data_IF_833625353860
#
_entry.id   IF_833625353860
#
_cell.length_a   1.000
_cell.length_b   1.000
_cell.length_c   1.000
_cell.angle_alpha   90.00
_cell.angle_beta   90.00
_cell.angle_gamma   90.00
#
_symmetry.space_group_name_H-M   'P 1'
#
loop_
_entity.id
_entity.type
_entity.pdbx_description
1 polymer ?
#
# COMPACT_ATOMS: atom_id res chain seq x y z
N UNK A 1 6.16 65.95 -24.59
CA UNK A 1 6.20 65.96 -23.30
C UNK A 1 5.27 64.41 -23.61
N UNK A 2 3.84 64.03 -24.53
CA UNK A 2 3.41 63.55 -24.59
C UNK A 2 4.04 61.29 -24.49
N UNK A 3 5.32 61.60 -25.22
CA UNK A 3 5.89 60.07 -25.86
C UNK A 3 7.08 59.62 -24.30
N UNK A 4 7.08 60.93 -23.60
CA UNK A 4 7.15 60.10 -21.98
C UNK A 4 6.36 60.02 -20.78
N UNK A 5 5.51 60.45 -21.20
CA UNK A 5 4.33 59.69 -20.05
C UNK A 5 4.10 58.36 -20.91
N UNK A 6 3.57 58.20 -21.92
CA UNK A 6 3.45 56.79 -22.42
C UNK A 6 4.21 55.71 -22.13
N UNK A 7 5.77 56.08 -22.23
CA UNK A 7 6.88 55.27 -21.63
C UNK A 7 6.65 54.72 -20.16
N UNK A 8 6.24 55.93 -19.86
CA UNK A 8 6.46 55.97 -17.72
C UNK A 8 5.44 55.24 -17.48
N UNK A 9 4.08 55.10 -18.12
CA UNK A 9 3.00 54.67 -17.96
C UNK A 9 3.15 53.22 -18.18
N UNK A 10 3.66 52.59 -19.80
CA UNK A 10 3.92 51.54 -19.83
C UNK A 10 5.27 50.53 -18.91
N UNK A 11 5.95 51.47 -18.40
CA UNK A 11 7.09 50.96 -17.19
C UNK A 11 6.35 50.54 -16.22
N UNK A 12 5.42 51.35 -15.28
CA UNK A 12 4.79 51.01 -14.61
C UNK A 12 3.87 49.73 -14.72
N UNK A 13 3.21 49.74 -15.67
CA UNK A 13 2.33 48.31 -16.15
C UNK A 13 3.05 47.31 -16.27
N UNK A 14 4.28 47.35 -16.50
CA UNK A 14 5.21 46.82 -16.84
C UNK A 14 5.90 45.77 -15.56
N UNK A 15 6.23 46.96 -14.76
CA UNK A 15 6.75 46.33 -13.21
C UNK A 15 5.30 46.18 -12.08
N UNK A 16 3.89 46.81 -12.97
CA UNK A 16 2.74 46.42 -12.01
C UNK A 16 2.05 45.03 -12.17
N UNK A 17 2.64 44.74 -13.43
CA UNK A 17 1.83 43.50 -13.74
C UNK A 17 3.16 42.10 -13.67
N UNK A 18 4.58 42.38 -13.50
CA UNK A 18 5.16 41.07 -12.87
C UNK A 18 4.83 40.67 -11.24
N UNK A 19 3.71 39.90 -11.32
CA UNK A 19 2.99 38.80 -10.51
C UNK A 19 4.19 38.55 -9.84
N UNK A 20 4.47 38.83 -8.21
CA UNK A 20 5.34 38.46 -8.00
C UNK A 20 5.20 36.95 -7.85
N UNK A 21 5.57 36.18 -8.19
CA UNK A 21 5.58 35.11 -7.98
C UNK A 21 6.16 34.25 -6.89
N UNK A 22 4.84 33.83 -5.83
CA UNK A 22 4.76 33.68 -4.98
C UNK A 22 5.85 32.95 -4.06
N UNK A 23 6.80 33.98 -3.13
CA UNK A 23 8.19 33.09 -2.57
C UNK A 23 7.50 32.01 -1.95
N UNK A 24 8.70 30.74 -2.26
CA UNK A 24 7.77 29.34 -1.70
C UNK A 24 7.95 29.82 0.43
N UNK A 25 6.96 29.34 0.64
CA UNK A 25 7.21 29.47 2.10
C UNK A 25 8.42 28.80 3.01
N UNK A 26 8.54 27.99 2.44
CA UNK A 26 9.92 27.13 2.90
C UNK A 26 10.28 26.31 1.56
N UNK A 27 11.67 26.31 2.26
CA UNK A 27 12.32 25.60 1.34
C UNK A 27 12.91 24.36 1.03
N UNK A 28 12.70 23.65 2.48
CA UNK A 28 12.52 22.14 2.70
C UNK A 28 11.29 21.19 3.36
N UNK A 29 11.05 20.08 2.80
CA UNK A 29 10.18 19.39 3.36
C UNK A 29 10.66 17.83 3.51
N UNK A 30 10.66 17.04 4.25
CA UNK A 30 10.63 15.57 4.51
C UNK A 30 9.54 15.08 4.93
N UNK A 31 9.26 14.12 4.26
CA UNK A 31 7.95 12.87 4.82
C UNK A 31 8.29 11.63 4.60
N UNK A 32 7.90 10.45 5.20
CA UNK A 32 8.28 8.96 4.63
C UNK A 32 7.40 8.33 4.18
N UNK A 33 7.98 8.06 2.82
CA UNK A 33 6.83 7.06 2.18
C UNK A 33 7.32 5.42 2.44
N UNK A 34 6.17 5.05 2.18
CA UNK A 34 6.31 3.68 2.41
C UNK A 34 6.66 2.79 0.97
N UNK A 35 7.51 1.89 1.23
CA UNK A 35 7.98 1.52 0.22
C UNK A 35 8.14 -0.77 0.62
N UNK A 36 8.14 -0.97 -0.48
CA UNK A 36 8.42 -2.56 -0.61
C UNK A 36 9.36 -3.11 -1.23
N UNK A 37 10.66 -3.83 -0.43
CA UNK A 37 11.87 -4.41 -1.06
C UNK A 37 11.91 -5.93 -0.85
N UNK A 38 11.71 -6.82 -2.03
CA UNK A 38 12.08 -7.74 -2.30
C UNK A 38 13.33 -8.57 -1.43
N UNK A 39 13.02 -9.41 -0.16
CA UNK A 39 14.14 -10.18 0.36
C UNK A 39 13.79 -11.85 -0.57
N UNK A 40 15.24 -12.14 -0.54
CA UNK A 40 15.52 -13.56 -0.68
C UNK A 40 14.42 -14.57 -0.90
N UNK A 41 14.29 -15.07 -2.10
CA UNK A 41 13.26 -16.47 -1.88
C UNK A 41 11.93 -15.90 -2.12
N UNK A 42 11.55 -14.90 -3.03
CA UNK A 42 10.70 -14.26 -3.23
C UNK A 42 9.57 -13.35 -2.40
N UNK A 43 10.25 -13.45 -0.88
CA UNK A 43 9.51 -12.81 0.16
C UNK A 43 9.72 -11.23 -0.16
N UNK A 44 8.83 -10.16 0.11
CA UNK A 44 8.96 -8.94 0.30
C UNK A 44 8.44 -8.53 2.02
N UNK A 45 9.21 -7.29 2.29
CA UNK A 45 9.19 -6.76 3.56
C UNK A 45 9.17 -4.74 3.26
N UNK A 46 8.17 -4.92 4.06
CA UNK A 46 7.99 -2.72 4.19
C UNK A 46 9.03 -2.28 4.55
N UNK A 47 9.14 -0.88 4.37
CA UNK A 47 9.79 0.09 4.88
C UNK A 47 9.55 1.64 4.81
N UNK A 48 9.79 2.17 5.94
CA UNK A 48 9.83 3.68 5.89
C UNK A 48 11.17 4.32 4.99
N UNK A 49 10.60 5.39 4.38
CA UNK A 49 12.18 5.91 3.33
C UNK A 49 11.64 7.45 3.20
N UNK A 50 13.09 7.82 4.16
CA UNK A 50 12.62 9.57 3.54
C UNK A 50 12.93 9.63 2.72
N UNK A 51 11.81 10.42 2.05
CA UNK A 51 11.54 11.74 0.95
C UNK A 51 11.48 13.22 1.37
N UNK A 52 12.69 13.69 0.73
CA UNK A 52 13.17 15.00 1.35
C UNK A 52 12.20 16.15 -0.44
N UNK A 53 11.81 17.03 -0.36
CA UNK A 53 11.96 18.06 -1.00
C UNK A 53 13.35 19.10 -1.10
N UNK A 54 13.66 19.37 -1.65
CA UNK A 54 14.48 20.99 -1.60
C UNK A 54 14.39 22.13 -2.68
N UNK A 55 13.92 23.58 -2.27
CA UNK A 55 13.93 24.29 -3.56
C UNK A 55 15.27 25.32 -3.28
N UNK A 56 16.28 24.93 -4.48
CA UNK A 56 17.57 25.50 -4.89
C UNK A 56 17.21 27.29 -4.98
N UNK A 57 18.32 28.05 -4.66
CA UNK A 57 18.42 29.05 -5.42
C UNK A 57 18.14 29.66 -6.91
N UNK A 58 18.41 28.50 -7.81
CA UNK A 58 18.18 28.63 -9.09
C UNK A 58 16.77 29.19 -9.48
N UNK A 59 17.10 30.30 -10.32
CA UNK A 59 15.34 30.37 -11.31
C UNK A 59 15.23 29.12 -12.35
N UNK A 60 14.22 28.30 -12.08
CA UNK A 60 14.20 27.38 -13.10
C UNK A 60 12.73 27.42 -13.11
N UNK A 61 12.08 28.45 -13.28
CA UNK A 61 10.50 28.58 -13.26
C UNK A 61 10.06 26.98 -12.79
N UNK A 62 10.07 26.91 -11.45
CA UNK A 62 9.28 25.63 -10.46
C UNK A 62 9.54 24.13 -10.85
N UNK A 63 10.50 24.10 -11.70
CA UNK A 63 10.71 22.57 -12.24
C UNK A 63 11.06 21.39 -11.18
N UNK A 64 10.36 20.78 -11.44
CA UNK A 64 10.23 19.92 -9.67
C UNK A 64 11.00 19.05 -11.00
N UNK A 65 11.81 17.94 -10.23
CA UNK A 65 13.13 16.67 -10.60
C UNK A 65 13.16 15.87 -9.51
N UNK A 66 13.65 14.68 -9.59
CA UNK A 66 14.17 13.67 -8.98
C UNK A 66 15.46 13.52 -8.92
N UNK A 67 16.20 12.85 -7.79
CA UNK A 67 17.59 12.99 -8.01
C UNK A 67 17.53 10.89 -7.66
N UNK A 68 18.45 10.55 -8.40
CA UNK A 68 18.42 8.70 -8.08
C UNK A 68 18.03 8.33 -9.49
N UNK A 69 18.03 6.99 -9.34
CA UNK A 69 17.56 5.62 -10.55
C UNK A 69 16.60 5.65 -10.15
N UNK A 70 15.54 6.26 -11.28
CA UNK A 70 13.71 6.21 -10.87
C UNK A 70 13.58 6.16 -12.50
N UNK A 71 12.59 4.55 -12.31
CA UNK A 71 11.55 4.68 -13.24
C UNK A 71 10.51 5.40 -13.99
N UNK A 72 9.96 4.55 -15.08
CA UNK A 72 8.84 5.54 -15.79
C UNK A 72 7.65 6.18 -14.95
N UNK A 73 7.62 4.99 -14.23
CA UNK A 73 5.70 5.28 -13.05
C UNK A 73 6.34 6.29 -12.27
N UNK A 74 7.14 6.20 -11.37
CA UNK A 74 7.47 7.29 -10.64
C UNK A 74 7.64 8.76 -11.05
N UNK A 75 8.15 8.73 -12.03
CA UNK A 75 8.06 9.95 -12.83
C UNK A 75 6.92 10.56 -13.51
N UNK A 76 5.98 9.81 -14.27
CA UNK A 76 4.67 9.94 -13.96
C UNK A 76 4.15 10.62 -12.81
N UNK A 77 3.82 9.54 -11.62
CA UNK A 77 3.46 10.11 -10.62
C UNK A 77 3.73 11.48 -10.18
N UNK A 78 5.26 11.93 -9.80
CA UNK A 78 5.63 13.46 -9.89
C UNK A 78 4.77 14.20 -10.79
N UNK A 79 4.72 13.95 -11.84
CA UNK A 79 4.71 15.22 -13.11
C UNK A 79 2.76 15.23 -12.76
N UNK A 80 1.98 14.47 -12.17
CA UNK A 80 0.86 14.51 -11.91
C UNK A 80 0.83 15.28 -10.51
N UNK A 81 1.54 14.84 -9.38
CA UNK A 81 1.67 15.51 -8.52
C UNK A 81 1.80 16.84 -8.58
N UNK A 82 2.86 17.35 -9.45
CA UNK A 82 3.40 18.73 -10.28
C UNK A 82 2.07 19.56 -10.72
N UNK A 83 1.39 19.00 -11.58
CA UNK A 83 0.07 19.42 -11.96
C UNK A 83 -1.05 19.70 -11.10
N UNK A 84 -1.02 18.42 -10.40
CA UNK A 84 -1.95 18.88 -8.91
C UNK A 84 -1.96 20.24 -8.28
N UNK A 85 -0.87 20.67 -7.79
CA UNK A 85 -0.50 21.33 -7.17
C UNK A 85 -0.69 22.92 -7.78
N UNK A 86 -0.29 22.77 -9.13
CA UNK A 86 -0.30 24.40 -9.81
C UNK A 86 -1.51 24.69 -9.82
N UNK A 87 -2.80 23.58 -10.12
CA UNK A 87 -3.82 24.01 -10.53
C UNK A 87 -4.51 24.49 -9.33
N UNK A 88 -4.48 23.99 -8.62
CA UNK A 88 -5.19 23.74 -7.16
C UNK A 88 -5.24 24.75 -5.79
N UNK A 89 -3.49 24.97 -5.78
CA UNK A 89 -3.41 25.31 -4.87
C UNK A 89 -2.12 26.86 -5.22
N UNK A 90 -0.74 26.46 -5.51
CA UNK A 90 -0.17 28.22 -5.56
C UNK A 90 0.59 28.00 -7.00
N UNK A 91 1.04 28.77 -7.68
CA UNK A 91 2.39 28.43 -8.40
C UNK A 91 3.39 27.75 -7.64
N UNK A 92 4.71 26.93 -8.16
CA UNK A 92 5.60 26.57 -7.18
C UNK A 92 6.92 28.02 -7.48
N UNK A 93 6.50 28.84 -7.79
CA UNK A 93 7.45 29.99 -8.00
C UNK A 93 8.51 29.80 -9.25
N UNK A 94 9.36 30.82 -8.43
CA UNK A 94 11.01 30.27 -9.69
C UNK A 94 11.71 29.39 -9.07
N UNK A 95 12.22 28.78 -7.95
CA UNK A 95 12.72 27.94 -7.64
C UNK A 95 12.77 26.47 -8.66
N UNK A 96 14.23 26.46 -8.70
CA UNK A 96 14.37 24.71 -8.97
C UNK A 96 13.82 23.81 -7.67
N UNK A 97 13.12 22.83 -7.61
CA UNK A 97 12.34 22.06 -6.70
C UNK A 97 13.37 20.61 -7.01
N UNK A 98 14.22 19.84 -6.28
CA UNK A 98 14.43 18.56 -6.45
C UNK A 98 13.91 17.80 -5.19
N UNK A 99 13.56 16.72 -5.69
CA UNK A 99 12.88 15.27 -4.71
C UNK A 99 14.40 14.42 -4.71
N UNK A 100 14.74 14.17 -3.49
CA UNK A 100 15.32 12.89 -3.03
C UNK A 100 15.06 12.49 -2.22
N UNK A 101 15.87 10.78 -2.32
CA UNK A 101 15.32 10.05 -1.02
C UNK A 101 16.38 9.60 -0.78
N UNK A 102 16.13 9.59 1.21
CA UNK A 102 17.18 9.05 2.01
C UNK A 102 18.12 8.03 1.64
N UNK A 103 18.01 7.22 1.02
CA UNK A 103 18.20 5.53 0.74
C UNK A 103 18.48 6.35 -1.32
N UNK A 104 19.90 6.23 -1.35
CA UNK A 104 20.08 6.70 -3.05
C UNK A 104 20.15 5.15 -4.06
N UNK A 105 20.75 4.10 -3.40
CA UNK A 105 21.75 3.05 -4.25
C UNK A 105 20.60 2.06 -4.78
N UNK A 106 19.45 2.07 -4.01
CA UNK A 106 18.45 1.27 -5.01
C UNK A 106 17.58 1.22 -5.50
N UNK A 107 17.56 0.85 -7.20
CA UNK A 107 16.45 1.11 -8.01
C UNK A 107 14.58 1.76 -7.26
N UNK A 108 14.15 2.43 -7.57
CA UNK A 108 12.46 2.86 -7.34
C UNK A 108 11.61 3.25 -8.34
N UNK A 109 10.83 2.42 -8.55
CA UNK A 109 9.84 2.87 -9.72
C UNK A 109 8.54 2.30 -8.92
N UNK A 110 6.88 3.18 -9.53
CA UNK A 110 5.85 2.31 -9.23
C UNK A 110 5.35 4.15 -8.32
N UNK A 111 4.06 4.47 -8.70
CA UNK A 111 3.44 5.55 -8.46
C UNK A 111 2.89 5.91 -7.21
N UNK A 112 3.36 4.96 -5.99
CA UNK A 112 3.08 4.73 -4.95
C UNK A 112 3.12 6.13 -4.07
N UNK A 113 4.28 6.75 -4.18
CA UNK A 113 4.72 8.04 -3.88
C UNK A 113 4.26 9.44 -4.25
N UNK A 114 3.18 9.30 -5.26
CA UNK A 114 2.37 10.57 -5.47
C UNK A 114 2.10 11.70 -4.62
N UNK A 115 1.02 10.85 -3.76
CA UNK A 115 0.24 11.49 -2.35
C UNK A 115 1.76 12.15 -1.56
N UNK A 116 3.12 11.58 -1.45
CA UNK A 116 4.21 11.92 -0.44
C UNK A 116 4.36 13.31 -1.47
N UNK A 117 4.68 12.95 -2.82
CA UNK A 117 5.28 14.31 -3.34
C UNK A 117 4.30 15.64 -3.59
N UNK A 118 2.83 14.84 -3.85
CA UNK A 118 2.23 16.17 -3.61
C UNK A 118 1.94 16.83 -2.07
N UNK A 119 1.94 16.65 -0.99
CA UNK A 119 2.53 16.59 0.36
C UNK A 119 3.73 17.99 0.49
N UNK A 120 4.79 17.15 0.17
CA UNK A 120 6.00 17.85 -0.36
C UNK A 120 5.80 19.20 -0.43
N UNK A 121 5.27 18.84 -2.19
CA UNK A 121 5.20 20.12 -2.71
C UNK A 121 4.45 21.13 -1.81
N UNK A 122 2.98 20.71 -1.54
CA UNK A 122 1.83 21.78 -0.92
C UNK A 122 3.06 22.24 0.49
N UNK A 123 3.44 21.45 1.52
CA UNK A 123 4.28 21.51 2.12
C UNK A 123 5.19 23.34 1.62
N UNK A 124 5.94 22.95 0.97
CA UNK A 124 6.78 24.08 0.66
C UNK A 124 5.93 25.29 0.35
N UNK A 125 4.55 25.34 -0.58
CA UNK A 125 4.16 26.25 -0.78
C UNK A 125 3.23 27.11 -0.15
N UNK A 126 2.68 26.21 1.24
CA UNK A 126 1.67 26.56 2.72
C UNK A 126 2.89 26.57 3.52
N UNK A 127 4.01 26.57 3.61
CA UNK A 127 4.71 26.56 4.40
C UNK A 127 3.79 25.61 6.13
N UNK A 128 3.71 24.25 6.19
CA UNK A 128 3.42 23.49 7.06
C UNK A 128 4.73 22.38 7.30
N UNK A 129 4.95 22.19 8.40
CA UNK A 129 5.56 21.35 8.77
C UNK A 129 4.95 19.73 8.72
N UNK A 130 5.79 18.70 8.40
CA UNK A 130 5.30 17.46 8.58
C UNK A 130 5.71 16.51 9.81
N UNK A 131 4.63 15.98 10.36
CA UNK A 131 5.00 15.63 11.47
C UNK A 131 5.97 13.86 10.74
N UNK A 132 7.12 14.01 11.80
CA UNK A 132 8.52 13.04 11.32
C UNK A 132 7.61 11.64 12.03
N UNK A 133 6.74 11.10 12.59
CA UNK A 133 6.31 9.85 12.94
C UNK A 133 4.92 10.11 11.69
N UNK A 134 4.26 10.29 10.80
CA UNK A 134 3.90 10.38 10.07
C UNK A 134 4.88 9.25 8.61
N UNK A 135 3.58 8.46 8.22
CA UNK A 135 4.40 7.41 7.02
C UNK A 135 3.21 7.44 6.26
N UNK A 136 3.27 7.52 4.88
CA UNK A 136 2.42 7.69 3.61
C UNK A 136 2.47 7.02 2.56
N UNK A 137 1.56 6.71 2.02
CA UNK A 137 1.60 5.87 0.43
C UNK A 137 0.31 6.17 -0.29
N UNK A 138 0.27 6.14 -1.94
CA UNK A 138 -0.67 6.20 -2.41
C UNK A 138 -0.04 6.88 -4.20
N UNK A 139 -0.84 6.63 -4.75
CA UNK A 139 -0.40 6.80 -5.96
C UNK A 139 -1.57 8.83 -6.08
N UNK A 140 -1.34 9.04 -7.46
CA UNK A 140 -2.13 10.41 -7.20
C UNK A 140 -2.91 10.60 -8.80
N UNK A 141 -4.58 10.82 -8.32
CA UNK A 141 -4.75 11.15 -10.26
C UNK A 141 -5.03 12.98 -10.45
N UNK A 142 -4.24 13.30 -11.21
CA UNK A 142 -4.36 14.71 -11.35
C UNK A 142 -5.21 15.53 -10.87
N UNK A 143 -6.63 15.69 -10.56
CA UNK A 143 -7.50 15.84 -9.78
C UNK A 143 -7.21 15.66 -8.16
N UNK A 144 -6.11 15.30 -7.79
CA UNK A 144 -5.64 15.33 -6.32
C UNK A 144 -6.49 13.92 -5.75
N UNK A 145 -7.60 13.19 -6.77
CA UNK A 145 -7.85 11.68 -5.78
C UNK A 145 -6.51 10.81 -5.49
N UNK A 146 -6.51 10.09 -4.31
CA UNK A 146 -5.80 9.66 -4.06
C UNK A 146 -6.48 7.91 -4.90
N UNK A 147 -5.27 7.12 -4.93
CA UNK A 147 -5.12 5.83 -6.04
C UNK A 147 -4.77 4.89 -5.60
N UNK A 148 -5.44 3.79 -5.31
CA UNK A 148 -4.44 2.34 -4.81
C UNK A 148 -3.88 2.30 -4.85
N UNK A 149 -2.99 1.28 -4.13
CA UNK A 149 -1.66 0.80 -4.41
C UNK A 149 -1.26 -0.63 -3.73
N UNK A 150 -0.08 -1.26 -4.17
CA UNK A 150 0.17 -2.28 -4.10
C UNK A 150 0.75 -2.76 -2.46
N UNK A 151 0.78 -4.22 -2.07
CA UNK A 151 1.82 -4.51 -0.59
C UNK A 151 1.49 -3.23 0.28
N UNK A 152 0.07 -2.87 0.58
CA UNK A 152 -0.16 -2.26 1.96
C UNK A 152 -0.12 -2.57 2.99
N UNK A 153 -0.28 -4.42 2.98
CA UNK A 153 0.15 -4.87 4.19
C UNK A 153 1.74 -5.44 4.76
N UNK A 154 2.24 -5.47 3.54
CA UNK A 154 4.17 -5.11 3.75
C UNK A 154 4.51 -4.16 4.31
N UNK A 155 3.93 -2.80 3.54
CA UNK A 155 4.19 -1.79 3.83
C UNK A 155 3.63 -0.84 5.58
N UNK A 156 2.43 -1.19 5.71
CA UNK A 156 2.39 -1.50 6.78
C UNK A 156 3.36 -2.27 8.16
N UNK A 157 3.28 -2.64 7.99
CA UNK A 157 3.95 -3.99 8.94
C UNK A 157 5.65 -3.09 9.37
N UNK A 158 6.04 -2.87 7.63
CA UNK A 158 7.61 -2.15 7.69
C UNK A 158 7.47 -0.95 8.74
N UNK A 159 6.89 0.21 8.44
CA UNK A 159 6.65 1.41 8.86
C UNK A 159 6.54 1.26 10.26
N UNK A 160 5.79 0.61 10.85
CA UNK A 160 5.42 0.10 12.29
C UNK A 160 7.00 -0.07 13.11
N UNK A 161 6.95 -1.42 12.23
CA UNK A 161 9.01 -1.57 12.55
C UNK A 161 10.11 -0.23 12.51
N UNK A 162 9.48 -0.03 11.63
CA UNK A 162 10.61 1.60 12.05
C UNK A 162 10.26 2.57 12.83
N UNK A 163 9.35 2.40 13.72
CA UNK A 163 8.63 3.08 14.60
C UNK A 163 7.98 4.30 14.39
N UNK A 164 7.18 4.40 13.13
CA UNK A 164 6.53 5.14 12.35
C UNK A 164 5.24 4.95 13.68
N UNK A 165 4.21 6.18 13.87
CA UNK A 165 2.77 5.93 14.72
C UNK A 165 1.60 6.18 14.12
N UNK A 166 2.00 7.17 13.06
CA UNK A 166 0.62 7.32 12.01
C UNK A 166 0.91 6.95 10.56
N UNK A 167 0.35 6.34 9.93
CA UNK A 167 0.02 5.44 8.45
C UNK A 167 -0.84 6.28 7.63
N UNK A 168 -0.65 6.43 6.48
CA UNK A 168 -1.64 7.37 5.78
C UNK A 168 -2.32 7.01 4.64
N UNK A 169 -3.06 5.92 4.40
CA UNK A 169 -3.11 5.10 3.02
C UNK A 169 -3.97 5.40 2.11
N UNK A 170 -3.88 4.74 0.70
CA UNK A 170 -5.60 5.38 0.08
C UNK A 170 -6.95 4.59 0.65
N UNK A 171 -7.97 4.87 0.26
CA UNK A 171 -9.20 4.54 0.79
C UNK A 171 -9.94 3.18 0.09
N UNK A 172 -8.91 3.20 -0.95
CA UNK A 172 -9.74 1.69 -1.74
C UNK A 172 -8.63 0.81 -1.17
N UNK A 173 -8.14 1.10 -0.29
CA UNK A 173 -6.71 -0.26 0.41
C UNK A 173 -7.10 -0.46 1.99
N UNK A 174 -8.56 -0.04 2.61
CA UNK A 174 -9.13 -0.45 3.71
C UNK A 174 -9.10 -1.67 3.75
N UNK A 175 -9.48 -2.15 2.35
CA UNK A 175 -9.64 -4.51 3.15
C UNK A 175 -8.33 -5.00 3.09
N UNK A 176 -7.21 -4.06 3.00
CA UNK A 176 -5.68 -4.75 2.88
C UNK A 176 -5.82 -4.48 4.76
N UNK A 177 -6.06 -3.67 4.95
CA UNK A 177 -5.86 -3.66 6.40
C UNK A 177 -6.69 -4.63 7.65
N UNK A 178 -7.82 -4.75 6.93
CA UNK A 178 -8.79 -6.51 7.20
C UNK A 178 -7.76 -7.08 7.17
N UNK A 179 -7.53 -7.59 5.94
CA UNK A 179 -6.71 -8.92 5.90
C UNK A 179 -5.75 -8.79 6.51
N UNK A 180 -4.79 -7.95 7.08
CA UNK A 180 -3.80 -8.23 8.27
C UNK A 180 -4.38 -8.24 9.74
N UNK A 181 -5.40 -7.95 9.89
CA UNK A 181 -6.12 -8.44 11.19
C UNK A 181 -6.86 -9.62 11.29
N UNK A 182 -7.32 -10.18 10.59
CA UNK A 182 -7.55 -11.63 9.84
C UNK A 182 -5.99 -12.62 10.37
N UNK A 183 -4.50 -12.33 9.84
CA UNK A 183 -3.51 -13.04 9.72
C UNK A 183 -3.00 -13.39 11.05
N UNK A 184 -3.64 -13.81 12.26
CA UNK A 184 -3.24 -13.93 13.56
C UNK A 184 -2.74 -13.28 14.58
N UNK A 185 -2.11 -13.57 14.91
CA UNK A 185 -1.39 -12.53 16.53
C UNK A 185 -1.20 -11.36 16.06
N UNK A 186 -1.07 -10.72 14.93
CA UNK A 186 -0.43 -9.53 14.02
C UNK A 186 -1.68 -8.63 14.00
N UNK A 187 -2.69 -9.11 14.23
CA UNK A 187 -4.09 -7.63 14.40
C UNK A 187 -3.52 -6.70 15.79
N UNK A 188 -2.87 -7.38 16.97
CA UNK A 188 -2.70 -6.85 18.03
C UNK A 188 -1.30 -5.57 17.85
N UNK A 189 -0.83 -6.34 16.99
CA UNK A 189 0.61 -5.61 16.83
C UNK A 189 0.36 -4.11 16.29
N UNK A 190 -0.22 -4.75 14.97
CA UNK A 190 -0.83 -3.10 14.08
C UNK A 190 -1.81 -2.41 14.77
N UNK A 191 -2.41 -2.93 15.31
CA UNK A 191 -3.35 -1.62 16.39
C UNK A 191 -2.86 -0.66 17.73
N UNK A 192 -2.16 -1.83 17.99
CA UNK A 192 -1.08 -0.94 19.06
C UNK A 192 0.07 -0.01 18.38
N UNK A 193 0.89 -0.80 17.47
CA UNK A 193 2.26 -0.07 17.01
C UNK A 193 1.66 1.46 16.22
N UNK A 194 0.33 1.38 15.36
CA UNK A 194 0.35 2.22 14.14
C UNK A 194 -1.43 2.83 14.20
N UNK A 195 -1.51 4.12 14.24
CA UNK A 195 -2.45 4.62 13.73
C UNK A 195 -2.96 4.66 12.39
N UNK A 196 -3.80 3.86 12.01
CA UNK A 196 -3.89 4.12 10.13
C UNK A 196 -5.18 5.08 9.52
N UNK A 197 -4.68 5.62 8.83
CA UNK A 197 -5.87 6.40 8.25
C UNK A 197 -5.89 6.54 6.93
N UNK A 198 -7.27 6.93 6.76
CA UNK A 198 -7.68 6.40 5.16
C UNK A 198 -7.57 8.20 4.42
N UNK A 199 -7.28 7.83 3.07
CA UNK A 199 -7.47 9.14 2.34
C UNK A 199 -8.22 8.93 1.53
N UNK A 200 -9.28 9.93 0.68
CA UNK A 200 -9.56 9.95 -0.65
C UNK A 200 -8.79 10.77 -1.30
N UNK A 201 -8.89 11.64 -0.94
CA UNK A 201 -7.73 13.07 -1.64
C UNK A 201 -6.72 13.56 -0.93
N UNK A 202 -5.82 14.09 -1.56
CA UNK A 202 -4.61 14.54 -1.13
C UNK A 202 -4.69 15.49 -0.18
N UNK A 203 -5.63 16.52 -0.08
CA UNK A 203 -6.28 17.33 1.53
C UNK A 203 -6.28 16.70 2.91
N UNK A 204 -7.38 15.24 2.31
CA UNK A 204 -6.91 14.99 3.76
C UNK A 204 -5.81 14.23 3.88
N UNK A 205 -4.76 13.67 3.21
CA UNK A 205 -3.62 13.72 3.83
C UNK A 205 -2.84 14.44 4.00
N UNK A 206 -2.43 15.52 3.42
CA UNK A 206 -2.39 17.24 4.45
C UNK A 206 -2.87 17.19 5.59
N UNK A 207 -4.25 16.93 5.73
CA UNK A 207 -4.60 17.33 7.33
C UNK A 207 -3.92 16.33 8.47
N UNK A 208 -4.06 15.62 7.86
CA UNK A 208 -3.34 14.17 8.74
C UNK A 208 -1.80 14.48 8.70
N UNK A 209 -0.95 14.28 7.73
CA UNK A 209 0.49 14.51 7.77
C UNK A 209 0.97 16.04 8.24
N UNK A 210 0.41 16.79 8.38
CA UNK A 210 1.01 17.80 9.11
C UNK A 210 1.08 17.92 10.38
N UNK A 211 1.86 18.81 10.98
CA UNK A 211 2.36 18.21 12.61
C UNK A 211 0.87 19.38 13.58
N UNK A 212 0.54 20.83 12.62
CA UNK A 212 -0.25 21.44 13.08
C UNK A 212 -1.29 21.19 12.46
N UNK A 213 -2.37 20.06 13.07
CA UNK A 213 -3.37 19.45 12.80
C UNK A 213 -4.24 20.69 13.18
N UNK A 214 -5.80 20.23 12.97
CA UNK A 214 -6.86 20.60 13.29
C UNK A 214 -7.30 20.34 14.81
N UNK A 215 -7.57 20.46 15.88
CA UNK A 215 -8.07 20.12 16.87
C UNK A 215 -8.57 18.97 17.14
N UNK A 216 -9.41 18.55 16.53
CA UNK A 216 -10.49 17.15 16.84
C UNK A 216 -9.66 15.85 16.13
N UNK A 217 -8.61 16.47 15.30
CA UNK A 217 -7.69 15.14 14.59
C UNK A 217 -6.66 14.75 16.21
N UNK A 218 -5.91 16.10 16.69
CA UNK A 218 -5.47 15.83 17.38
C UNK A 218 -5.85 15.12 18.53
N UNK A 219 -7.07 15.45 18.90
CA UNK A 219 -7.97 14.72 20.07
C UNK A 219 -7.88 13.24 19.56
N UNK A 220 -8.50 13.08 18.70
CA UNK A 220 -8.39 11.86 17.99
C UNK A 220 -6.98 11.11 18.00
N UNK A 221 -6.05 11.69 17.59
CA UNK A 221 -4.87 10.76 17.69
C UNK A 221 -4.52 10.37 18.80
N UNK A 222 -4.47 11.60 19.79
CA UNK A 222 -4.51 11.42 21.45
C UNK A 222 -5.34 10.19 22.39
N UNK A 223 -6.72 10.36 21.94
CA UNK A 223 -7.39 9.50 22.40
C UNK A 223 -6.91 7.65 21.85
N UNK A 224 -6.61 7.83 20.86
CA UNK A 224 -5.93 6.03 20.34
C UNK A 224 -5.09 5.67 20.92
N UNK A 225 -3.97 6.88 21.11
CA UNK A 225 -2.82 6.86 21.90
C UNK A 225 -3.15 6.12 23.01
N UNK A 226 -3.99 7.08 23.86
CA UNK A 226 -4.18 6.19 25.44
C UNK A 226 -5.13 5.20 24.94
N UNK A 227 -5.56 4.18 24.17
CA UNK A 227 -6.30 3.21 23.78
C UNK A 227 -4.91 2.22 23.50
N UNK A 228 -3.84 2.10 22.63
CA UNK A 228 -3.15 1.60 22.74
C UNK A 228 -2.22 1.31 24.11
N UNK A 229 -1.89 2.27 24.84
CA UNK A 229 -1.52 1.53 26.32
C UNK A 229 -2.24 0.69 26.96
N UNK A 230 -3.32 0.72 27.25
CA UNK A 230 -4.61 -0.42 27.50
C UNK A 230 -4.18 -1.73 26.55
N UNK A 231 -4.31 -1.89 25.30
CA UNK A 231 -4.29 -2.63 24.53
C UNK A 231 -2.86 -3.76 24.08
N UNK A 232 -1.89 -3.59 25.63
CA UNK A 232 -1.54 -4.30 26.29
C UNK A 232 -1.67 -5.27 27.00
N UNK A 233 -2.97 -5.21 27.73
CA UNK A 233 -3.40 -6.34 28.04
C UNK A 233 -4.45 -7.19 27.40
N UNK A 234 -4.47 -7.26 25.93
CA UNK A 234 -4.89 -7.91 25.02
C UNK A 234 -6.14 -7.36 24.40
N UNK A 235 -6.85 -8.33 23.37
CA UNK A 235 -8.60 -7.40 22.95
C UNK A 235 -9.39 -7.56 23.80
N UNK A 236 -9.33 -8.13 25.15
CA UNK A 236 -10.38 -8.11 25.87
C UNK A 236 -10.35 -6.30 26.63
N UNK A 237 -9.21 -5.91 26.64
CA UNK A 237 -9.46 -4.36 27.12
C UNK A 237 -10.10 -3.34 26.53
N UNK A 238 -10.33 -3.63 25.22
CA UNK A 238 -11.34 -2.94 23.85
C UNK A 238 -12.70 -2.99 24.26
N UNK A 239 -12.95 -4.52 24.93
CA UNK A 239 -14.36 -4.71 25.86
C UNK A 239 -15.26 -3.97 26.17
N UNK A 240 -14.26 -3.31 27.13
CA UNK A 240 -15.06 -2.25 28.21
C UNK A 240 -15.98 -0.90 27.43
N UNK A 241 -17.23 -0.91 28.43
CA UNK A 241 -18.08 0.10 27.62
C UNK A 241 -17.32 1.24 27.53
N UNK A 242 -16.11 1.92 28.38
CA UNK A 242 -15.08 2.95 28.00
C UNK A 242 -14.70 3.07 27.11
N UNK A 243 -14.22 1.84 26.80
CA UNK A 243 -13.24 1.50 25.76
C UNK A 243 -14.00 1.97 24.52
N UNK A 244 -15.36 1.37 24.44
CA UNK A 244 -15.86 1.02 23.39
C UNK A 244 -16.35 3.00 23.02
N UNK A 245 -17.15 3.55 24.06
CA UNK A 245 -17.54 5.14 23.95
C UNK A 245 -16.03 5.91 23.83
N UNK A 246 -15.17 5.64 24.16
CA UNK A 246 -13.74 6.34 23.63
C UNK A 246 -13.59 6.22 21.85
N UNK A 247 -13.11 4.69 21.81
CA UNK A 247 -13.42 4.42 20.32
C UNK A 247 -14.42 5.34 18.67
N UNK A 248 -15.98 5.32 20.23
CA UNK A 248 -16.87 6.13 19.16
C UNK A 248 -16.50 7.82 19.22
N UNK A 249 -16.16 8.07 20.17
CA UNK A 249 -16.08 9.41 19.87
C UNK A 249 -14.42 9.93 19.28
N UNK A 250 -13.68 8.67 18.80
CA UNK A 250 -12.40 9.07 18.19
C UNK A 250 -13.11 8.57 16.28
N UNK A 251 -13.78 8.30 16.34
CA UNK A 251 -14.24 7.84 15.00
C UNK A 251 -15.57 9.69 14.73
N UNK A 252 -16.26 9.86 15.94
CA UNK A 252 -16.50 11.20 15.35
C UNK A 252 -16.10 12.43 15.19
N UNK A 253 -14.78 12.45 15.70
CA UNK A 253 -13.84 13.52 15.37
C UNK A 253 -12.96 13.35 13.92
N UNK A 254 -12.74 11.94 14.18
CA UNK A 254 -12.07 11.19 12.66
C UNK A 254 -12.84 10.00 12.23
N UNK A 255 -13.35 10.35 11.40
CA UNK A 255 -14.09 9.30 10.73
C UNK A 255 -13.44 8.44 9.91
N UNK A 256 -12.23 9.32 9.38
CA UNK A 256 -11.37 7.41 8.13
C UNK A 256 -10.00 7.42 9.09
N UNK A 257 -10.11 7.27 10.46
CA UNK A 257 -9.68 6.61 11.53
C UNK A 257 -9.73 5.44 10.99
N UNK A 258 -8.52 4.47 10.81
CA UNK A 258 -9.20 2.82 10.08
C UNK A 258 -8.66 1.87 11.20
N UNK A 259 -7.98 2.46 12.25
CA UNK A 259 -8.03 1.31 13.23
C UNK A 259 -8.69 1.57 14.22
N UNK A 260 -9.21 2.90 14.55
CA UNK A 260 -10.32 2.92 15.56
C UNK A 260 -11.44 1.83 14.91
N UNK A 261 -11.79 2.31 13.95
CA UNK A 261 -12.90 1.29 13.26
C UNK A 261 -12.80 -0.19 13.77
N UNK A 262 -11.76 -0.04 12.87
CA UNK A 262 -11.66 -2.22 13.35
C UNK A 262 -11.59 -2.33 14.47
N UNK A 263 -10.59 -1.19 15.89
CA UNK A 263 -10.66 -1.82 17.03
C UNK A 263 -12.39 -2.05 17.60
N UNK A 264 -12.79 -0.87 17.28
CA UNK A 264 -14.62 -1.08 17.54
C UNK A 264 -15.23 -2.08 16.89
N UNK A 265 -14.56 -2.39 15.52
CA UNK A 265 -15.70 -4.03 15.07
C UNK A 265 -15.24 -4.94 15.81
N UNK A 266 -14.38 -5.46 16.33
CA UNK A 266 -13.54 -6.27 17.63
C UNK A 266 -13.64 -6.24 19.08
N UNK A 267 -13.98 -5.19 19.41
CA UNK A 267 -14.58 -4.72 20.53
C UNK A 267 -16.01 -4.93 20.66
N UNK A 268 -17.31 -4.93 19.53
CA UNK A 268 -18.19 -5.32 19.42
C UNK A 268 -18.57 -7.00 19.21
N UNK A 269 -17.53 -7.25 18.73
CA UNK A 269 -17.05 -9.25 18.20
C UNK A 269 -17.92 -9.30 16.86
N UNK A 270 -17.63 -8.13 15.90
CA UNK A 270 -17.74 -8.03 14.54
C UNK A 270 -16.45 -7.56 13.95
N UNK A 271 -15.66 -7.85 14.19
CA UNK A 271 -14.56 -7.55 13.89
C UNK A 271 -13.44 -8.41 12.51
N UNK A 272 -13.38 -8.63 11.39
CA UNK A 272 -13.25 -9.42 10.38
C UNK A 272 -12.62 -10.88 10.70
N UNK A 273 -13.33 -11.97 10.31
CA UNK A 273 -13.03 -13.32 10.64
C UNK A 273 -12.47 -13.95 9.18
N UNK A 274 -12.33 -13.33 8.36
CA UNK A 274 -11.72 -13.71 6.82
C UNK A 274 -11.72 -12.53 5.70
N UNK A 275 -10.66 -13.40 5.08
CA UNK A 275 -9.45 -12.52 4.34
C UNK A 275 -10.64 -11.88 3.01
N UNK A 276 -10.36 -10.77 2.55
CA UNK A 276 -10.85 -10.36 1.24
C UNK A 276 -10.85 -11.85 0.07
N UNK A 277 -11.70 -11.39 -1.08
CA UNK A 277 -11.53 -12.20 -1.76
C UNK A 277 -9.85 -12.54 -2.79
N UNK A 278 -9.67 -11.17 -3.18
CA UNK A 278 -8.48 -11.24 -3.34
C UNK A 278 -7.04 -11.96 -2.32
N UNK A 279 -7.02 -10.81 -0.90
CA UNK A 279 -6.37 -11.77 -0.50
C UNK A 279 -6.45 -13.50 -0.05
N UNK A 280 -7.65 -13.91 -0.48
CA UNK A 280 -7.53 -15.48 -0.54
C UNK A 280 -6.97 -16.29 -1.50
N UNK A 281 -7.15 -15.47 -2.73
CA UNK A 281 -6.62 -16.26 -3.64
C UNK A 281 -4.80 -15.79 -3.42
N UNK A 282 -4.55 -14.76 -3.02
CA UNK A 282 -2.80 -14.79 -2.71
C UNK A 282 -2.42 -15.88 -1.59
N UNK A 283 -3.08 -16.25 -1.00
CA UNK A 283 -3.10 -16.87 -0.12
C UNK A 283 -2.44 -18.44 0.04
N UNK A 284 -3.72 -18.82 -1.04
CA UNK A 284 -4.07 -20.61 -2.03
C UNK A 284 -2.89 -20.23 -2.50
N UNK A 285 -2.46 -19.21 -3.44
CA UNK A 285 -1.26 -19.82 -4.50
C UNK A 285 -0.09 -19.33 -3.65
N UNK A 286 0.19 -18.64 -2.55
CA UNK A 286 1.43 -19.00 -1.84
C UNK A 286 1.68 -20.00 -0.93
N UNK A 287 0.56 -20.86 -0.73
CA UNK A 287 0.60 -21.99 0.36
C UNK A 287 1.24 -22.83 -0.85
N UNK A 288 0.41 -22.89 -1.82
CA UNK A 288 0.85 -23.70 -3.30
C UNK A 288 2.20 -23.59 -4.19
N UNK A 289 2.87 -22.53 -3.71
CA UNK A 289 3.92 -22.11 -4.43
C UNK A 289 4.40 -23.03 -5.41
N UNK A 290 5.31 -23.85 -4.15
CA UNK A 290 6.90 -24.85 -4.41
C UNK A 290 5.95 -25.78 -5.90
N UNK A 291 4.58 -26.30 -5.42
CA UNK A 291 4.02 -27.28 -6.72
C UNK A 291 3.89 -26.50 -7.73
N UNK A 292 3.39 -25.21 -7.79
CA UNK A 292 3.16 -23.96 -8.61
C UNK A 292 4.27 -23.78 -9.36
N UNK A 293 5.39 -23.64 -9.00
CA UNK A 293 6.57 -23.88 -9.28
C UNK A 293 7.23 -24.57 -10.49
N UNK A 294 6.78 -25.85 -10.01
CA UNK A 294 7.18 -27.25 -10.81
C UNK A 294 6.56 -27.25 -12.19
N UNK A 295 4.99 -27.12 -12.07
CA UNK A 295 3.84 -27.75 -12.88
C UNK A 295 3.88 -26.39 -14.07
N UNK A 296 4.18 -24.86 -13.79
CA UNK A 296 4.44 -24.16 -14.72
C UNK A 296 5.45 -23.94 -15.71
N UNK A 297 6.21 -24.94 -15.50
CA UNK A 297 7.75 -24.68 -15.65
C UNK A 297 7.91 -24.75 -17.44
N UNK A 298 7.37 -24.16 -18.60
CA UNK A 298 7.29 -24.41 -19.91
C UNK A 298 8.63 -25.30 -20.54
N UNK A 299 9.96 -24.89 -19.48
CA UNK A 299 11.07 -26.06 -20.23
C UNK A 299 11.05 -27.74 -19.74
N UNK A 300 10.14 -27.91 -18.86
CA UNK A 300 10.05 -29.22 -18.32
C UNK A 300 9.01 -29.92 -19.18
N UNK A 301 9.22 -31.21 -19.68
CA UNK A 301 8.18 -32.34 -20.46
C UNK A 301 7.68 -33.31 -19.00
N UNK A 302 8.01 -33.43 -18.08
CA UNK A 302 7.63 -34.43 -17.25
C UNK A 302 7.92 -34.10 -15.51
N UNK A 303 7.30 -34.28 -14.87
CA UNK A 303 7.39 -33.92 -13.15
C UNK A 303 7.70 -35.07 -12.48
N UNK A 304 8.65 -34.79 -11.74
CA UNK A 304 9.49 -36.16 -11.05
C UNK A 304 8.90 -35.89 -9.17
N UNK A 305 9.66 -37.37 -8.31
CA UNK A 305 9.16 -37.14 -7.19
C UNK A 305 10.74 -36.40 -6.47
N UNK A 306 11.70 -35.99 -7.29
CA UNK A 306 12.59 -35.54 -7.08
C UNK A 306 12.24 -33.92 -7.12
N UNK A 307 11.74 -33.54 -7.77
CA UNK A 307 11.06 -32.10 -7.61
C UNK A 307 10.02 -31.17 -6.69
N UNK A 308 9.09 -32.56 -6.65
CA UNK A 308 7.89 -32.78 -5.63
C UNK A 308 7.90 -34.16 -4.71
N UNK A 309 8.99 -33.70 -3.57
CA UNK A 309 8.95 -34.65 -2.58
C UNK A 309 8.00 -34.44 -1.92
N UNK A 310 7.50 -35.93 -0.77
CA UNK A 310 6.85 -36.41 -0.18
C UNK A 310 6.48 -35.36 0.73
N UNK A 311 6.96 -34.72 1.50
CA UNK A 311 7.43 -33.89 2.56
C UNK A 311 6.72 -32.10 2.28
N UNK A 312 7.68 -32.29 1.07
CA UNK A 312 6.94 -30.82 0.44
C UNK A 312 5.54 -30.59 -0.20
N UNK A 313 4.78 -31.96 -0.82
CA UNK A 313 3.43 -31.66 -0.95
C UNK A 313 2.76 -31.88 0.52
N UNK A 314 3.13 -32.83 1.33
CA UNK A 314 2.49 -32.42 2.63
C UNK A 314 2.52 -31.49 3.53
N UNK A 315 3.56 -30.37 3.34
CA UNK A 315 3.63 -29.51 3.71
C UNK A 315 2.35 -28.21 3.22
N UNK A 316 2.70 -28.18 1.89
CA UNK A 316 1.31 -27.74 1.14
C UNK A 316 0.00 -27.67 1.38
N UNK A 317 -0.54 -29.30 1.86
CA UNK A 317 -1.43 -29.89 2.14
C UNK A 317 -1.33 -29.61 3.03
N UNK A 318 -0.97 -29.26 4.32
CA UNK A 318 -1.15 -29.05 5.78
C UNK A 318 -1.32 -26.95 5.92
N UNK A 319 -0.55 -26.08 4.97
CA UNK A 319 -0.66 -24.90 4.81
C UNK A 319 -2.31 -24.93 4.27
N UNK A 320 -2.31 -25.09 2.70
CA UNK A 320 -3.62 -25.10 2.14
C UNK A 320 -5.10 -25.34 3.45
N UNK A 321 -4.69 -26.53 4.41
CA UNK A 321 -6.05 -26.35 5.13
C UNK A 321 -5.51 -25.46 6.42
N UNK A 322 -4.39 -25.10 7.07
CA UNK A 322 -4.79 -24.22 8.14
C UNK A 322 -5.35 -22.94 7.74
N UNK A 323 -4.86 -22.46 6.23
CA UNK A 323 -5.72 -21.14 5.87
C UNK A 323 -7.18 -21.14 5.67
N UNK A 324 -8.09 -22.37 5.53
CA UNK A 324 -9.41 -22.77 5.42
C UNK A 324 -10.25 -21.99 6.18
N UNK A 325 -9.87 -21.68 7.57
CA UNK A 325 -10.61 -20.89 8.65
C UNK A 325 -10.74 -19.46 8.06
N UNK A 326 -9.93 -18.96 7.55
CA UNK A 326 -9.75 -17.71 7.25
C UNK A 326 -10.15 -17.18 5.65
N UNK A 327 -9.81 -18.20 4.83
CA UNK A 327 -10.24 -18.07 3.25
C UNK A 327 -12.10 -17.80 2.76
N UNK A 328 -12.15 -16.12 2.41
CA UNK A 328 -13.35 -16.01 1.65
C UNK A 328 -14.24 -17.01 1.50
N UNK A 329 -15.05 -17.29 1.71
CA UNK A 329 -16.33 -18.36 1.57
C UNK A 329 -16.37 -18.44 0.16
N UNK A 330 -16.76 -17.54 -0.70
CA UNK A 330 -16.63 -17.72 -2.20
C UNK A 330 -14.98 -18.13 -2.93
N UNK A 331 -14.23 -18.08 -2.16
CA UNK A 331 -12.66 -18.62 -2.64
C UNK A 331 -12.73 -20.11 -2.39
N UNK A 332 -13.62 -20.65 -1.24
CA UNK A 332 -13.29 -21.92 -0.98
C UNK A 332 -13.25 -23.07 -2.39
N UNK A 333 -13.71 -22.86 -3.09
CA UNK A 333 -13.76 -23.85 -4.06
C UNK A 333 -12.21 -23.67 -5.16
N UNK A 334 -12.02 -22.89 -4.96
CA UNK A 334 -10.64 -22.26 -5.60
C UNK A 334 -9.45 -23.31 -4.72
N UNK A 335 -9.29 -22.84 -3.21
CA UNK A 335 -8.47 -23.69 -2.90
C UNK A 335 -9.07 -25.33 -2.59
N UNK A 336 -9.95 -25.69 -2.55
CA UNK A 336 -10.20 -27.07 -2.92
C UNK A 336 -10.11 -27.63 -4.10
N UNK A 337 -10.02 -27.16 -5.10
CA UNK A 337 -10.05 -27.70 -6.46
C UNK A 337 -8.10 -27.34 -6.76
N UNK A 338 -7.50 -26.70 -6.05
CA UNK A 338 -5.86 -26.88 -5.90
C UNK A 338 -5.69 -28.05 -4.80
N UNK A 339 -6.50 -28.21 -4.02
CA UNK A 339 -5.82 -29.75 -2.98
C UNK A 339 -5.94 -30.84 -4.11
N UNK A 340 -6.76 -31.34 -4.61
CA UNK A 340 -7.50 -32.01 -5.38
C UNK A 340 -6.40 -32.24 -6.33
N UNK A 341 -5.96 -30.51 -7.37
CA UNK A 341 -4.96 -31.35 -8.63
C UNK A 341 -3.59 -31.54 -7.59
N UNK A 342 -3.18 -31.05 -6.41
CA UNK A 342 -2.28 -31.55 -5.90
C UNK A 342 -2.02 -33.23 -5.44
N UNK A 343 -3.36 -33.47 -4.95
CA UNK A 343 -3.53 -35.07 -4.54
C UNK A 343 -3.46 -35.72 -5.51
N UNK A 344 -4.36 -35.37 -6.86
CA UNK A 344 -4.01 -35.95 -8.27
C UNK A 344 -2.63 -36.58 -8.66
N UNK A 345 -1.57 -35.56 -8.53
CA UNK A 345 -0.49 -35.57 -9.17
C UNK A 345 0.48 -36.36 -8.25
N UNK A 346 0.10 -36.17 -6.80
CA UNK A 346 0.73 -36.65 -5.54
C UNK A 346 0.23 -38.41 -5.71
N UNK A 347 -0.71 -38.48 -5.86
CA UNK A 347 -1.19 -40.05 -5.90
C UNK A 347 -0.45 -40.92 -7.45
N UNK A 348 -0.37 -40.22 -8.74
CA UNK A 348 0.63 -40.39 -9.80
C UNK A 348 1.64 -40.85 -9.36
N UNK A 349 2.16 -39.70 -9.35
CA UNK A 349 3.93 -39.96 -8.79
C UNK A 349 4.27 -40.49 -7.31
N UNK A 350 3.20 -41.43 -6.52
CA UNK A 350 3.19 -42.28 -5.62
C UNK A 350 3.26 -43.98 -6.45
N UNK A 351 2.63 -43.67 -7.28
CA UNK A 351 2.45 -45.02 -8.45
C UNK A 351 3.78 -45.58 -8.62
N UNK A 352 4.51 -46.26 -7.85
CA UNK A 352 5.66 -47.08 -8.14
C UNK A 352 5.63 -47.81 -9.23
N UNK A 353 6.24 -47.75 -10.23
CA UNK A 353 6.81 -48.89 -11.70
C UNK A 353 5.64 -48.99 -12.83
N UNK A 354 4.94 -47.68 -12.24
CA UNK A 354 3.81 -47.99 -13.52
C UNK A 354 4.46 -46.36 -14.68
N UNK A 355 4.31 -46.50 -16.02
CA UNK A 355 4.49 -45.13 -16.74
C UNK A 355 3.28 -44.86 -16.15
N UNK A 356 3.68 -43.18 -16.71
CA UNK A 356 2.34 -42.37 -16.83
C UNK A 356 1.83 -42.17 -17.81
N UNK A 357 0.37 -42.78 -17.78
CA UNK A 357 -0.70 -42.91 -18.70
C UNK A 357 -1.71 -41.68 -19.37
N UNK A 358 -1.50 -41.74 -20.69
CA UNK A 358 -2.80 -41.30 -20.94
C UNK A 358 -4.02 -40.95 -20.51
N UNK A 359 -4.34 -41.55 -19.91
CA UNK A 359 -5.42 -41.37 -18.54
C UNK A 359 -4.79 -40.91 -17.79
N UNK A 360 -4.06 -40.86 -17.06
CA UNK A 360 -3.70 -39.89 -16.47
C UNK A 360 -3.15 -38.52 -15.85
N UNK A 361 -2.73 -38.29 -17.51
CA UNK A 361 -2.56 -37.06 -17.74
C UNK A 361 -3.79 -36.44 -17.99
N UNK A 362 -4.43 -36.92 -18.56
CA UNK A 362 -6.50 -36.24 -19.19
C UNK A 362 -7.31 -35.91 -17.43
N UNK A 363 -6.79 -36.84 -16.73
CA UNK A 363 -7.36 -36.66 -15.01
C UNK A 363 -6.67 -35.59 -14.44
N UNK A 364 -5.49 -35.47 -15.17
CA UNK A 364 -4.90 -33.83 -13.70
C UNK A 364 -5.25 -33.10 -14.75
N UNK A 365 -5.63 -32.84 -16.67
CA UNK A 365 -5.64 -31.40 -17.14
C UNK A 365 -6.93 -31.46 -16.55
N UNK A 366 -8.16 -32.27 -16.46
CA UNK A 366 -9.21 -31.98 -15.64
C UNK A 366 -9.37 -31.52 -14.44
N UNK A 367 -8.27 -31.71 -13.68
CA UNK A 367 -8.47 -31.03 -12.09
C UNK A 367 -7.87 -29.54 -12.32
N UNK A 368 -7.03 -29.21 -12.99
CA UNK A 368 -6.22 -28.14 -13.80
C UNK A 368 -7.77 -27.27 -14.03
N UNK A 369 -8.22 -27.57 -15.16
CA UNK A 369 -9.50 -26.67 -15.74
C UNK A 369 -10.37 -26.73 -14.62
N UNK A 370 -10.81 -27.16 -13.86
CA UNK A 370 -11.57 -27.48 -12.58
C UNK A 370 -11.25 -25.56 -11.94
N UNK A 371 -9.81 -25.49 -11.77
CA UNK A 371 -8.82 -24.93 -10.86
C UNK A 371 -9.42 -23.48 -11.63
N UNK A 372 -8.52 -23.64 -13.07
CA UNK A 372 -9.14 -22.15 -14.22
C UNK A 372 -10.64 -21.90 -13.89
N UNK A 373 -11.26 -22.55 -13.96
CA UNK A 373 -13.07 -22.21 -13.57
C UNK A 373 -13.05 -21.66 -12.99
N UNK A 374 -13.17 -22.26 -12.04
CA UNK A 374 -13.25 -21.50 -10.53
C UNK A 374 -12.00 -19.94 -10.29
N UNK A 375 -11.13 -19.76 -11.08
CA UNK A 375 -10.24 -18.22 -11.35
C UNK A 375 -10.75 -17.51 -11.74
N UNK A 376 -11.86 -18.05 -13.16
CA UNK A 376 -12.53 -17.26 -14.05
C UNK A 376 -14.09 -16.94 -13.57
N UNK A 377 -14.78 -17.82 -12.49
CA UNK A 377 -15.66 -17.22 -11.65
C UNK A 377 -15.50 -16.30 -10.87
N UNK A 378 -14.49 -16.29 -10.49
CA UNK A 378 -13.77 -15.05 -9.55
C UNK A 378 -13.11 -14.04 -9.60
N UNK A 379 -13.86 -13.69 -11.17
CA UNK A 379 -13.35 -12.59 -12.23
C UNK A 379 -11.84 -11.99 -11.82
N UNK A 380 -10.99 -12.94 -11.12
CA UNK A 380 -9.70 -12.93 -11.28
C UNK A 380 -8.70 -12.77 -12.27
N UNK A 381 -8.63 -11.34 -12.55
CA UNK A 381 -7.65 -10.50 -13.45
C UNK A 381 -6.59 -11.54 -13.54
N UNK A 382 -6.79 -12.18 -14.83
CA UNK A 382 -5.63 -12.78 -15.31
C UNK A 382 -4.35 -12.58 -15.13
N UNK A 383 -4.20 -11.11 -15.64
CA UNK A 383 -3.21 -10.31 -15.52
C UNK A 383 -2.70 -10.12 -14.45
N UNK A 384 -3.63 -9.68 -13.21
CA UNK A 384 -3.58 -9.27 -12.02
C UNK A 384 -2.85 -10.54 -11.43
N UNK A 385 -3.47 -11.57 -11.46
CA UNK A 385 -2.82 -12.93 -10.86
C UNK A 385 -1.45 -13.14 -10.88
N UNK A 386 -1.20 -13.14 -12.69
CA UNK A 386 0.14 -13.34 -13.47
C UNK A 386 0.81 -11.82 -12.79
N UNK A 387 0.63 -10.56 -12.42
CA UNK A 387 1.27 -9.32 -12.02
C UNK A 387 1.65 -10.04 -10.29
N UNK A 388 0.73 -9.90 -10.03
CA UNK A 388 0.87 -10.22 -8.26
C UNK A 388 1.88 -11.38 -7.99
N UNK A 389 1.92 -12.43 -8.99
CA UNK A 389 2.61 -13.72 -8.92
C UNK A 389 4.59 -13.25 -9.16
N UNK A 390 4.40 -12.20 -10.12
CA UNK A 390 5.67 -11.62 -10.54
C UNK A 390 6.26 -10.72 -9.55
N UNK A 391 5.46 -9.93 -8.84
CA UNK A 391 5.65 -8.60 -8.26
C UNK A 391 5.73 -8.82 -6.60
N UNK A 392 5.22 -9.92 -6.75
CA UNK A 392 4.86 -10.66 -4.92
C UNK A 392 4.27 -9.53 -4.18
N UNK A 393 2.67 -9.62 -3.77
CA UNK A 393 1.95 -8.65 -3.36
C UNK A 393 1.84 -8.97 -1.42
#
# INVERSE_FOLDING_TARGET
MRHIVAAFVLLVFAFGSLTRAEELKQRQATIKGMVVRQVGNGKYTGLAVGIVATAGKEAKNGQVTIEGKIGDEMKSALTEAEKYVRVNHADLGNAQITISFEERYHPKDGGSAGTAFSVLLRSLVEGFEIDSAAAITGDIAVNGKVMPIGGVTAKLRGVMDDGCTIAVIPADNIPAVSDLLVRGSEMMEILRGLQVFSVAKVDDAVAITRSDRADKLKEAIKLYGELQKDMSRGVTALKTPAAQQKLGTILDLAPNHVSARYALDIAKGNGPRTLTRNASVVEIFAAAYPFWEVVTDKNKKDITRAELPVETIKSMKADLNSIKRVTHPDVEGLRKSMLVWIDTIDTILSSAGKQVTERDVKIVDQRRDALVKELKRLNSDEALVAKMMREGY
#
